data_IF_721126689649
#
_entry.id   IF_721126689649
#
_cell.length_a   1.000
_cell.length_b   1.000
_cell.length_c   1.000
_cell.angle_alpha   90.00
_cell.angle_beta   90.00
_cell.angle_gamma   90.00
#
_symmetry.space_group_name_H-M   'P 1'
#
loop_
_entity.id
_entity.type
_entity.pdbx_description
1 polymer ?
#
# COMPACT_ATOMS: atom_id res chain seq x y z
N UNK A 1 -0.16 2.00 13.99
CA UNK A 1 0.95 1.81 13.01
C UNK A 1 0.51 1.18 11.79
N UNK A 2 1.06 1.63 10.60
CA UNK A 2 0.98 1.92 9.64
C UNK A 2 0.84 -0.06 9.25
N UNK A 3 -0.04 0.08 8.16
CA UNK A 3 0.32 -1.86 7.80
C UNK A 3 1.23 -1.62 6.57
N UNK A 4 1.58 -0.53 6.23
CA UNK A 4 2.84 -0.39 4.76
C UNK A 4 3.75 0.23 5.51
N UNK A 5 5.10 0.06 5.13
CA UNK A 5 5.74 0.96 5.42
C UNK A 5 6.72 0.89 4.46
N UNK A 6 7.58 2.18 3.92
CA UNK A 6 8.01 1.99 2.86
C UNK A 6 9.17 2.15 3.11
N UNK A 7 10.05 2.08 4.39
CA UNK A 7 11.46 1.87 4.66
C UNK A 7 11.71 0.39 4.66
N UNK A 8 10.61 -0.25 5.18
CA UNK A 8 10.51 -2.12 5.27
C UNK A 8 10.27 -2.63 3.98
N UNK A 9 9.06 -2.34 3.22
CA UNK A 9 8.27 -2.80 2.12
C UNK A 9 8.94 -2.46 0.92
N UNK A 10 9.32 -1.82 0.74
CA UNK A 10 9.80 -1.13 -0.95
C UNK A 10 11.04 -1.96 -1.11
N UNK A 11 10.50 -2.27 -2.71
CA UNK A 11 11.81 -3.40 -3.32
C UNK A 11 11.78 -2.18 -4.50
N UNK A 12 13.05 -2.02 -4.56
CA UNK A 12 13.49 -1.45 -5.83
C UNK A 12 13.57 -1.94 -7.35
N UNK A 13 13.97 -3.19 -7.05
CA UNK A 13 13.75 -5.02 -8.28
C UNK A 13 12.38 -5.09 -8.83
N UNK A 14 11.51 -4.66 -7.87
CA UNK A 14 10.26 -4.92 -8.62
C UNK A 14 9.12 -4.03 -9.00
N UNK A 15 8.54 -4.25 -10.09
CA UNK A 15 7.15 -3.37 -10.57
C UNK A 15 6.43 -2.95 -9.15
N UNK A 16 5.87 -1.45 -8.90
CA UNK A 16 4.80 -0.87 -7.95
C UNK A 16 3.96 -1.92 -7.97
N UNK A 17 3.19 -2.17 -8.98
CA UNK A 17 1.58 -3.09 -9.27
C UNK A 17 2.06 -4.65 -8.42
N UNK A 18 3.15 -5.05 -8.92
CA UNK A 18 3.09 -6.71 -8.11
C UNK A 18 3.70 -6.60 -7.01
N UNK A 19 4.61 -5.35 -6.60
CA UNK A 19 4.68 -5.24 -5.12
C UNK A 19 3.09 -4.69 -4.22
N UNK A 20 2.95 -3.67 -4.54
CA UNK A 20 1.42 -3.78 -3.97
C UNK A 20 0.36 -5.03 -4.00
N UNK A 21 0.38 -5.70 -4.93
CA UNK A 21 -0.15 -7.06 -4.98
C UNK A 21 0.47 -8.06 -4.70
N UNK A 22 1.52 -8.14 -3.92
CA UNK A 22 2.32 -9.13 -2.89
C UNK A 22 1.72 -8.41 -1.33
N UNK A 23 2.23 -7.12 -1.26
CA UNK A 23 1.77 -6.73 0.25
C UNK A 23 0.12 -6.38 0.58
N UNK A 24 -0.32 -6.49 -0.59
CA UNK A 24 -1.99 -6.45 -0.39
C UNK A 24 -2.56 -7.94 0.00
N UNK A 25 -2.04 -8.82 -0.62
CA UNK A 25 -2.26 -10.21 -0.34
C UNK A 25 -1.90 -10.93 1.08
N UNK A 26 -0.22 -10.52 1.17
CA UNK A 26 0.15 -10.66 2.70
C UNK A 26 -0.71 -9.92 3.53
N UNK A 27 -1.72 -9.02 3.89
CA UNK A 27 -1.84 -8.48 4.81
C UNK A 27 -3.18 -9.48 4.69
N UNK A 28 -4.13 -9.32 3.57
CA UNK A 28 -5.35 -10.51 3.54
C UNK A 28 -5.02 -11.73 4.43
N UNK A 29 -4.46 -12.71 3.88
CA UNK A 29 -3.78 -13.94 4.64
C UNK A 29 -3.45 -13.54 5.91
N UNK A 30 -2.80 -12.42 6.17
CA UNK A 30 -2.84 -12.20 7.82
C UNK A 30 -4.21 -11.62 8.49
N UNK A 31 -5.39 -11.83 7.86
CA UNK A 31 -6.59 -11.37 8.27
C UNK A 31 -6.98 -10.12 8.58
N UNK A 32 -5.99 -9.39 8.16
CA UNK A 32 -6.42 -7.93 7.52
C UNK A 32 -7.84 -7.19 6.61
N UNK A 33 -8.72 -6.75 7.03
CA UNK A 33 -9.45 -6.55 6.56
C UNK A 33 -9.10 -5.69 5.30
N UNK A 34 -10.11 -5.45 4.12
CA UNK A 34 -9.90 -4.62 3.32
C UNK A 34 -9.82 -2.68 3.14
N UNK A 35 -10.95 -3.11 3.90
CA UNK A 35 -11.64 -1.60 4.51
C UNK A 35 -10.68 -0.86 5.17
N UNK A 36 -9.99 -1.54 6.47
CA UNK A 36 -9.23 -1.25 7.23
C UNK A 36 -7.35 -1.00 6.62
N UNK A 37 -7.00 -1.91 5.59
CA UNK A 37 -5.90 -1.49 4.69
C UNK A 37 -6.56 -0.22 4.15
N UNK A 38 -7.48 0.30 3.47
CA UNK A 38 -8.21 1.64 2.55
C UNK A 38 -7.83 2.55 3.38
N UNK A 39 -8.51 2.07 4.62
CA UNK A 39 -8.48 3.76 5.24
C UNK A 39 -7.03 4.25 6.11
N UNK A 40 -6.55 3.28 6.52
CA UNK A 40 -5.20 3.57 6.60
C UNK A 40 -4.28 4.36 5.58
N UNK A 41 -4.48 3.39 4.23
CA UNK A 41 -3.39 4.25 3.33
C UNK A 41 -4.03 5.48 2.84
N UNK A 42 -5.50 5.68 2.93
CA UNK A 42 -5.81 7.21 2.82
C UNK A 42 -5.15 8.19 3.44
N UNK A 43 -5.14 7.71 4.77
CA UNK A 43 -4.44 9.29 5.44
C UNK A 43 -2.99 8.83 5.64
N UNK A 44 -1.84 7.62 5.20
CA UNK A 44 -0.90 7.83 4.33
C UNK A 44 -0.50 8.50 2.89
N UNK A 45 -1.20 8.54 2.39
CA UNK A 45 -1.19 9.20 1.51
C UNK A 45 -1.26 10.53 1.39
N UNK A 46 -2.58 10.84 2.04
CA UNK A 46 -2.78 12.81 2.47
C UNK A 46 -1.51 12.91 3.29
N UNK A 47 -1.05 12.52 3.88
CA UNK A 47 0.06 13.22 4.59
C UNK A 47 1.83 12.69 3.72
N UNK A 48 1.93 12.48 2.37
CA UNK A 48 2.73 12.14 2.22
C UNK A 48 2.89 13.26 0.78
N UNK A 49 4.28 14.16 0.65
CA UNK A 49 4.53 14.88 -0.33
C UNK A 49 4.20 14.46 -2.21
N UNK A 50 3.13 15.04 -2.63
CA UNK A 50 2.81 14.36 -3.70
C UNK A 50 3.73 13.96 -5.36
N UNK A 51 3.89 13.20 -5.91
CA UNK A 51 4.78 12.83 -6.68
C UNK A 51 5.97 12.61 -6.43
N UNK A 52 6.02 11.93 -5.35
CA UNK A 52 7.44 11.24 -4.55
C UNK A 52 7.07 9.70 -4.85
N UNK A 53 8.09 9.04 -5.10
CA UNK A 53 8.45 7.77 -4.77
C UNK A 53 7.44 7.05 -3.75
N UNK A 54 7.70 7.64 -2.79
CA UNK A 54 6.81 7.44 -1.25
C UNK A 54 5.13 7.35 -1.42
N UNK A 55 5.24 8.83 -2.36
CA UNK A 55 3.61 8.96 -2.73
C UNK A 55 2.94 7.76 -3.71
N UNK A 56 4.08 7.82 -4.91
CA UNK A 56 3.71 6.67 -5.75
C UNK A 56 3.26 5.02 -4.89
N UNK A 57 4.00 4.86 -4.25
CA UNK A 57 4.30 3.72 -3.31
C UNK A 57 2.80 3.55 -2.61
N UNK A 58 2.77 4.29 -2.24
CA UNK A 58 1.13 4.00 -1.08
C UNK A 58 -0.30 4.30 -2.24
N UNK A 59 0.19 5.13 -3.37
CA UNK A 59 -0.61 5.32 -3.85
C UNK A 59 -1.30 3.69 -4.88
N UNK A 60 -0.14 3.10 -5.21
CA UNK A 60 -0.22 1.89 -6.37
C UNK A 60 -0.75 0.30 -4.84
N UNK A 61 -0.71 0.92 -3.40
CA UNK A 61 -1.41 -0.02 -2.93
C UNK A 61 -2.65 -0.01 -2.69
N UNK A 62 -2.96 1.82 -2.40
CA UNK A 62 -4.56 2.06 -2.43
C UNK A 62 -5.05 1.52 -3.60
N UNK A 63 -4.73 1.91 -4.63
CA UNK A 63 -5.21 1.14 -6.31
C UNK A 63 -5.86 0.06 -6.10
N UNK A 64 -4.69 -1.39 -5.31
CA UNK A 64 -5.20 -2.43 -5.80
C UNK A 64 -6.05 -2.98 -4.58
N UNK A 65 -6.11 -2.23 -3.17
CA UNK A 65 -7.31 -2.10 -2.62
C UNK A 65 -8.50 -2.08 -3.20
N UNK A 66 -8.56 -1.04 -3.30
CA UNK A 66 -9.64 -0.15 -4.29
C UNK A 66 -10.27 -1.32 -5.30
N UNK A 67 -9.60 -2.06 -6.06
CA UNK A 67 -9.40 -2.66 -6.96
C UNK A 67 -9.72 -4.35 -6.48
N UNK A 68 -9.81 -4.65 -5.56
CA UNK A 68 -10.20 -5.62 -4.30
C UNK A 68 -11.68 -6.08 -4.01
N UNK A 69 -12.05 -4.40 -3.72
CA UNK A 69 -13.23 -4.12 -2.98
C UNK A 69 -14.60 -3.97 -3.84
#
# INVERSE_FOLDING_TARGET
>A
MAYFDFDRDWRADMPLADQARELVQQKLDEGVRLVALKTDQEVVVGSCPAGTVLWLFHNAILEEIEDRM
#
